data_IF_931570736852
#
_entry.id   IF_931570736852
#
_cell.length_a   1.000
_cell.length_b   1.000
_cell.length_c   1.000
_cell.angle_alpha   90.00
_cell.angle_beta   90.00
_cell.angle_gamma   90.00
#
_symmetry.space_group_name_H-M   'P 1'
#
loop_
_entity.id
_entity.type
_entity.pdbx_description
1 polymer ?
#
# COMPACT_ATOMS: atom_id res chain seq x y z
N UNK A 1 -9.67 -35.12 -12.51
CA UNK A 1 -9.16 -34.29 -12.92
C UNK A 1 -7.97 -33.93 -11.60
N UNK A 2 -7.12 -32.80 -12.26
CA UNK A 2 -6.31 -32.93 -11.39
C UNK A 2 -6.85 -31.43 -11.11
N UNK A 3 -6.42 -31.03 -9.52
CA UNK A 3 -7.01 -29.74 -8.91
C UNK A 3 -5.86 -28.99 -9.67
N UNK A 4 -6.08 -27.82 -10.65
CA UNK A 4 -5.09 -26.75 -10.88
C UNK A 4 -5.53 -25.67 -10.18
N UNK A 5 -4.34 -24.59 -9.36
CA UNK A 5 -4.66 -23.95 -8.57
C UNK A 5 -5.43 -22.44 -9.74
N UNK A 6 -5.85 -21.58 -8.93
CA UNK A 6 -6.28 -20.23 -9.41
C UNK A 6 -5.10 -19.59 -8.89
N UNK A 7 -4.39 -18.24 -9.71
CA UNK A 7 -3.28 -17.37 -8.91
C UNK A 7 -3.44 -16.09 -9.47
N UNK A 8 -4.08 -15.25 -7.91
CA UNK A 8 -3.93 -13.71 -7.87
C UNK A 8 -2.98 -13.32 -7.54
N UNK A 9 -2.58 -12.28 -8.41
CA UNK A 9 -1.09 -11.98 -7.86
C UNK A 9 -1.56 -10.19 -7.54
N UNK A 10 -1.33 -9.69 -6.45
CA UNK A 10 -1.91 -8.18 -6.05
C UNK A 10 -0.62 -7.08 -6.12
N UNK A 11 -0.79 -6.20 -6.48
CA UNK A 11 0.16 -5.17 -6.01
C UNK A 11 -0.62 -4.57 -4.52
N UNK A 12 0.67 -3.48 -3.98
CA UNK A 12 0.38 -3.54 -2.41
C UNK A 12 0.13 -1.70 -2.16
N UNK A 13 0.40 -0.93 -3.05
CA UNK A 13 0.40 0.26 -2.85
C UNK A 13 -0.50 1.17 -3.74
N UNK A 14 -1.11 1.48 -3.66
CA UNK A 14 -2.73 2.37 -3.66
C UNK A 14 -3.74 0.59 -4.29
N UNK A 15 -3.43 -0.06 -4.31
CA UNK A 15 -4.00 -1.10 -4.39
C UNK A 15 -4.66 -1.49 -3.83
N UNK A 16 -4.04 -2.36 -2.64
CA UNK A 16 -4.55 -3.43 -1.67
C UNK A 16 -4.61 -2.30 0.00
N UNK A 17 -3.17 -1.18 -0.44
CA UNK A 17 -3.57 -0.84 0.62
C UNK A 17 -3.23 0.68 -0.12
N UNK A 18 -3.77 2.35 0.71
CA UNK A 18 -3.51 3.46 0.02
C UNK A 18 -1.76 3.66 0.18
N UNK A 19 -1.65 5.15 -0.09
CA UNK A 19 -0.45 5.62 -0.21
C UNK A 19 -0.19 5.69 1.09
N UNK A 20 1.36 5.39 2.01
CA UNK A 20 1.45 5.09 2.99
C UNK A 20 2.71 6.47 3.14
N UNK A 21 3.04 7.35 2.01
CA UNK A 21 3.58 8.19 2.54
C UNK A 21 3.68 9.66 3.36
N UNK A 22 2.35 9.54 3.46
CA UNK A 22 1.60 10.66 4.06
C UNK A 22 2.31 9.81 5.64
N UNK A 23 1.84 8.52 5.71
CA UNK A 23 1.79 8.04 7.30
C UNK A 23 3.71 8.11 7.48
N UNK A 24 4.12 7.47 6.21
CA UNK A 24 5.91 8.07 6.85
C UNK A 24 6.34 9.36 7.15
N UNK A 25 5.57 10.03 6.44
CA UNK A 25 6.32 11.52 6.61
C UNK A 25 5.99 11.77 8.32
N UNK A 26 4.78 11.39 8.63
CA UNK A 26 4.15 11.64 10.00
C UNK A 26 5.35 10.91 11.00
N UNK A 27 5.18 9.74 10.99
CA UNK A 27 6.14 8.87 11.77
C UNK A 27 7.72 9.50 11.71
N UNK A 28 8.05 10.12 11.08
CA UNK A 28 9.51 10.33 10.77
C UNK A 28 9.41 12.02 11.42
N UNK A 29 8.11 12.70 11.07
CA UNK A 29 8.27 14.11 11.54
C UNK A 29 8.49 13.38 13.68
N UNK A 30 7.47 13.00 14.19
CA UNK A 30 7.19 12.38 15.28
C UNK A 30 8.79 12.17 15.86
N UNK A 31 9.88 11.03 14.94
CA UNK A 31 10.47 10.50 15.51
C UNK A 31 11.82 11.76 15.64
N UNK A 32 11.52 12.28 14.46
CA UNK A 32 12.86 13.78 14.32
C UNK A 32 11.98 14.54 16.13
N UNK A 33 11.31 14.95 16.01
CA UNK A 33 10.71 15.97 17.29
C UNK A 33 10.95 15.35 18.52
N UNK A 34 10.88 13.88 18.85
CA UNK A 34 11.40 13.04 19.99
C UNK A 34 12.61 12.85 20.41
N UNK A 35 13.33 12.43 19.10
CA UNK A 35 14.93 12.74 19.30
C UNK A 35 15.42 14.41 19.71
N UNK A 36 14.77 15.15 19.47
CA UNK A 36 15.50 16.37 19.57
C UNK A 36 14.70 17.13 20.70
N UNK A 37 13.40 16.51 21.10
CA UNK A 37 13.02 17.09 22.87
C UNK A 37 13.86 16.62 23.76
N UNK A 38 14.57 16.08 24.44
CA UNK A 38 15.13 15.16 25.44
C UNK A 38 14.93 16.09 26.54
N UNK A 39 14.41 17.30 26.40
CA UNK A 39 14.84 18.15 28.11
C UNK A 39 12.76 17.74 28.93
N UNK A 40 12.11 17.26 27.45
CA UNK A 40 10.80 17.15 28.15
C UNK A 40 10.15 15.87 28.70
N UNK A 41 10.86 14.85 29.26
CA UNK A 41 10.59 14.02 29.91
C UNK A 41 10.26 13.18 28.92
N UNK A 42 9.68 12.84 27.38
CA UNK A 42 9.33 12.26 26.67
C UNK A 42 9.68 10.79 26.36
N UNK A 43 9.19 9.91 27.47
CA UNK A 43 9.63 8.24 27.86
C UNK A 43 10.56 8.07 26.27
N UNK A 44 11.49 6.87 26.90
CA UNK A 44 11.79 6.38 25.49
C UNK A 44 11.21 4.95 25.13
N UNK A 45 10.27 4.84 25.39
CA UNK A 45 9.52 3.58 25.18
C UNK A 45 8.85 3.82 23.53
N UNK A 46 7.90 4.70 22.46
CA UNK A 46 7.97 5.00 21.52
C UNK A 46 9.03 5.07 20.12
N UNK A 47 8.68 3.46 19.71
CA UNK A 47 9.50 3.20 18.61
C UNK A 47 9.06 4.53 17.44
N UNK A 48 9.92 4.30 16.48
CA UNK A 48 9.63 5.05 15.21
C UNK A 48 9.07 4.18 14.23
N UNK A 49 8.94 2.99 14.37
CA UNK A 49 8.36 2.12 13.87
C UNK A 49 6.52 2.38 13.45
N UNK A 50 6.53 2.69 12.36
CA UNK A 50 4.81 2.57 11.82
C UNK A 50 4.39 1.75 12.46
N UNK A 51 2.70 1.89 13.34
CA UNK A 51 1.90 0.89 13.70
C UNK A 51 1.31 0.22 12.52
N UNK A 52 1.45 -0.47 11.73
CA UNK A 52 0.60 -0.73 10.56
C UNK A 52 -0.32 -1.40 10.84
N UNK A 53 -1.02 -2.29 11.90
CA UNK A 53 -2.11 -2.66 12.52
C UNK A 53 -3.05 -1.95 12.84
N UNK A 54 -2.47 -0.18 13.92
CA UNK A 54 -3.83 0.48 13.85
C UNK A 54 -4.01 1.02 12.54
N UNK A 55 -2.79 1.46 11.31
CA UNK A 55 -2.79 2.20 10.39
C UNK A 55 -3.74 1.65 9.36
N UNK A 56 -3.94 0.35 9.41
CA UNK A 56 -4.70 -0.41 8.80
C UNK A 56 -5.98 -0.57 8.52
N UNK A 57 -6.16 -0.51 10.32
CA UNK A 57 -7.55 -0.68 11.01
C UNK A 57 -8.07 1.11 10.86
N UNK A 58 -7.52 2.11 10.94
CA UNK A 58 -7.96 3.65 10.52
C UNK A 58 -8.02 3.15 8.95
N UNK A 59 -8.09 3.02 8.06
CA UNK A 59 -8.18 2.76 6.91
C UNK A 59 -7.27 2.44 5.61
N UNK A 60 -5.91 2.55 6.02
CA UNK A 60 -4.96 2.12 5.12
C UNK A 60 -5.19 1.12 4.31
N UNK A 61 -5.60 -0.16 5.15
CA UNK A 61 -6.73 -1.32 4.04
C UNK A 61 -7.48 -0.59 3.06
N UNK A 62 -7.34 -0.99 1.92
CA UNK A 62 -8.70 0.06 1.08
C UNK A 62 -10.02 -1.19 1.35
N UNK A 63 -10.87 -0.27 1.20
CA UNK A 63 -12.54 -0.86 1.86
C UNK A 63 -12.41 -1.88 0.80
N UNK A 64 -13.37 -3.26 1.01
CA UNK A 64 -14.27 -4.39 0.82
C UNK A 64 -12.75 -5.35 0.42
N UNK A 65 -11.15 -5.07 0.96
CA UNK A 65 -10.63 -5.68 0.50
C UNK A 65 -10.65 -7.62 0.60
N UNK A 66 -11.00 -7.29 2.10
CA UNK A 66 -11.87 -8.84 3.02
C UNK A 66 -12.86 -9.58 2.21
N UNK A 67 -13.63 -8.79 1.92
CA UNK A 67 -14.60 -9.28 1.58
C UNK A 67 -14.43 -10.01 -0.06
N UNK A 68 -13.37 -9.36 -0.91
CA UNK A 68 -12.95 -9.37 -2.27
C UNK A 68 -12.12 -11.26 -2.06
N UNK A 69 -11.40 -11.14 -1.18
CA UNK A 69 -10.60 -12.17 -0.56
C UNK A 69 -11.29 -13.51 -0.25
N UNK A 70 -12.31 -13.20 0.57
CA UNK A 70 -13.33 -14.03 1.06
C UNK A 70 -14.25 -14.72 -0.25
N UNK A 71 -14.69 -13.45 -1.38
CA UNK A 71 -15.74 -14.37 -2.46
C UNK A 71 -14.44 -15.05 -3.31
N UNK A 72 -12.91 -14.57 -3.58
CA UNK A 72 -12.38 -15.43 -4.47
C UNK A 72 -11.73 -16.74 -3.94
N UNK A 73 -11.61 -17.02 -2.04
CA UNK A 73 -11.68 -18.09 -1.54
C UNK A 73 -12.32 -19.34 -2.00
N UNK A 74 -13.93 -18.58 -1.87
CA UNK A 74 -14.73 -19.36 -2.29
C UNK A 74 -15.13 -19.96 -3.35
N UNK A 75 -14.98 -19.01 -4.16
CA UNK A 75 -15.41 -19.21 -5.61
C UNK A 75 -13.98 -20.31 -6.75
N UNK A 76 -12.90 -19.44 -6.64
CA UNK A 76 -11.89 -20.21 -7.05
C UNK A 76 -11.16 -21.29 -6.34
N UNK A 77 -11.00 -22.03 -6.49
CA UNK A 77 -10.86 -23.59 -5.48
C UNK A 77 -9.63 -24.70 -6.76
N UNK A 78 -8.57 -24.84 -6.49
CA UNK A 78 -7.83 -24.01 -5.11
C UNK A 78 -7.16 -22.57 -5.34
N UNK A 79 -6.84 -21.45 -4.66
CA UNK A 79 -6.69 -20.24 -4.91
C UNK A 79 -5.15 -20.17 -4.02
N UNK A 80 -4.34 -19.71 -4.42
CA UNK A 80 -3.04 -19.09 -4.34
C UNK A 80 -2.89 -17.22 -4.68
N UNK A 81 -2.09 -16.70 -3.55
CA UNK A 81 -2.35 -15.25 -3.01
C UNK A 81 -0.59 -15.09 -3.12
N UNK A 82 -0.48 -14.28 -3.88
CA UNK A 82 0.93 -13.09 -4.10
C UNK A 82 0.61 -12.32 -4.26
N UNK A 83 2.06 -10.96 -4.07
CA UNK A 83 2.21 -10.06 -3.97
C UNK A 83 3.13 -9.32 -4.73
N UNK A 84 3.12 -8.36 -5.57
CA UNK A 84 4.13 -7.70 -6.63
C UNK A 84 4.20 -6.37 -6.40
N UNK A 85 5.02 -6.20 -6.09
CA UNK A 85 5.60 -4.49 -5.61
C UNK A 85 6.57 -4.13 -6.28
N UNK A 86 6.43 -2.94 -6.44
CA UNK A 86 8.00 -1.86 -6.89
C UNK A 86 8.64 -0.80 -5.98
N UNK A 87 8.15 -1.29 -5.02
CA UNK A 87 8.81 -1.51 -3.18
C UNK A 87 9.87 -2.55 -3.24
N UNK A 88 10.60 -2.07 -2.07
CA UNK A 88 11.79 -2.97 -1.28
C UNK A 88 11.22 -4.52 -0.83
N UNK A 89 12.21 -5.44 -0.81
CA UNK A 89 11.62 -6.68 0.11
C UNK A 89 11.69 -6.35 0.92
N UNK A 90 12.69 -5.84 1.78
CA UNK A 90 12.42 -5.41 3.42
C UNK A 90 11.42 -4.32 3.96
N UNK A 91 10.64 -3.51 2.96
CA UNK A 91 9.36 -2.98 3.09
C UNK A 91 8.20 -3.92 3.29
N UNK A 92 8.18 -4.95 2.37
CA UNK A 92 6.87 -5.33 2.01
C UNK A 92 7.24 -6.53 3.07
N UNK A 93 7.72 -7.27 3.17
CA UNK A 93 8.07 -8.21 4.19
C UNK A 93 8.09 -7.97 5.48
N UNK A 94 9.45 -7.23 6.13
CA UNK A 94 9.35 -7.16 7.45
C UNK A 94 8.15 -6.37 8.24
N UNK A 95 7.64 -5.20 6.95
CA UNK A 95 6.73 -4.21 7.64
C UNK A 95 5.25 -4.37 7.26
N UNK A 96 5.14 -4.81 6.24
CA UNK A 96 3.49 -5.14 5.92
C UNK A 96 2.64 -6.02 5.91
N UNK A 97 3.56 -7.23 5.27
CA UNK A 97 2.93 -8.15 5.17
C UNK A 97 2.24 -9.26 6.45
N UNK A 98 3.30 -9.46 7.63
CA UNK A 98 2.54 -9.80 8.65
C UNK A 98 0.88 -9.23 9.23
N UNK A 99 1.18 -7.81 9.44
CA UNK A 99 -0.15 -6.96 9.01
C UNK A 99 -1.33 -7.60 8.69
N UNK A 100 -0.84 -6.97 6.68
CA UNK A 100 -2.07 -7.31 5.64
C UNK A 100 -2.78 -8.81 6.11
N UNK A 101 -1.73 -10.27 5.98
CA UNK A 101 -2.10 -11.38 6.46
C UNK A 101 -3.26 -11.36 7.41
N UNK A 102 -2.80 -10.72 8.91
CA UNK A 102 -3.62 -10.34 9.78
C UNK A 102 -5.08 -9.84 9.61
N UNK A 103 -4.97 -9.13 8.81
CA UNK A 103 -6.12 -8.00 8.35
C UNK A 103 -7.21 -8.98 7.49
N UNK A 104 -6.78 -10.08 6.02
CA UNK A 104 -6.89 -10.80 5.31
C UNK A 104 -7.51 -11.85 5.50
N UNK A 105 -7.19 -12.04 6.84
CA UNK A 105 -6.98 -13.51 7.27
C UNK A 105 -7.09 -14.84 6.31
N UNK A 106 -5.96 -14.18 5.63
CA UNK A 106 -5.84 -15.34 4.61
C UNK A 106 -3.71 -15.38 4.47
N UNK A 107 -3.12 -16.49 4.51
CA UNK A 107 -1.77 -16.72 3.98
C UNK A 107 -1.19 -16.38 2.52
N UNK A 108 -0.69 -15.29 2.21
CA UNK A 108 0.12 -15.09 1.11
C UNK A 108 1.38 -15.53 0.86
N UNK A 109 1.27 -16.37 -0.32
CA UNK A 109 2.77 -17.25 -0.71
C UNK A 109 3.73 -16.87 -0.91
N UNK A 110 4.90 -17.00 -0.33
CA UNK A 110 6.08 -16.66 -0.89
C UNK A 110 7.17 -16.95 -2.07
N UNK A 111 7.81 -16.87 -2.59
CA UNK A 111 8.05 -15.16 -2.51
C UNK A 111 7.42 -13.75 -2.80
N UNK A 112 7.73 -12.79 -2.02
CA UNK A 112 6.98 -11.62 -2.72
C UNK A 112 8.04 -11.60 -3.04
N UNK A 113 7.61 -11.14 -4.76
CA UNK A 113 7.95 -10.08 -5.57
C UNK A 113 7.94 -8.42 -5.86
N UNK A 114 9.38 -8.05 -5.56
CA UNK A 114 9.43 -6.46 -5.51
C UNK A 114 10.09 -6.01 -6.99
N UNK A 115 10.87 -4.65 -6.38
CA UNK A 115 11.70 -4.43 -7.85
C UNK A 115 12.79 -4.63 -8.18
N UNK A 116 13.30 -6.15 -7.58
CA UNK A 116 14.73 -6.46 -7.90
C UNK A 116 13.91 -7.93 -9.53
N UNK A 117 12.58 -8.04 -8.93
CA UNK A 117 11.78 -8.98 -10.42
C UNK A 117 11.23 -8.15 -11.41
N UNK A 118 11.64 -6.96 -11.32
CA UNK A 118 9.91 -6.21 -12.50
C UNK A 118 11.88 -5.99 -13.69
N UNK A 119 11.30 -5.08 -14.71
CA UNK A 119 12.22 -5.20 -15.90
C UNK A 119 13.01 -3.81 -15.44
N UNK A 120 14.56 -3.55 -16.58
CA UNK A 120 14.81 -2.33 -15.83
C UNK A 120 14.26 -1.33 -16.04
N UNK A 121 13.02 -1.07 -16.91
CA UNK A 121 12.76 -0.03 -17.01
C UNK A 121 11.26 0.33 -15.50
N UNK A 122 11.52 -0.66 -14.89
CA UNK A 122 10.96 -0.41 -13.35
C UNK A 122 9.48 -0.93 -13.60
N UNK A 123 8.66 -1.61 -14.97
CA UNK A 123 7.66 -2.03 -15.21
C UNK A 123 7.50 -3.63 -14.70
N UNK A 124 6.56 -4.15 -14.02
CA UNK A 124 6.13 -5.75 -13.71
C UNK A 124 6.08 -6.53 -15.09
N UNK A 125 6.52 -7.97 -14.68
CA UNK A 125 7.03 -8.99 -15.65
C UNK A 125 6.38 -10.32 -15.12
N UNK A 126 5.58 -10.67 -15.72
CA UNK A 126 5.34 -12.17 -15.47
C UNK A 126 5.86 -13.12 -15.57
N UNK A 127 7.02 -12.78 -16.95
CA UNK A 127 7.65 -13.68 -17.34
C UNK A 127 9.28 -13.83 -16.59
N UNK A 128 9.34 -13.23 -15.21
CA UNK A 128 10.56 -12.84 -14.43
C UNK A 128 10.02 -13.84 -13.28
N UNK A 129 8.54 -14.21 -13.13
CA UNK A 129 7.90 -14.50 -11.91
C UNK A 129 7.32 -15.43 -11.61
N UNK A 130 6.69 -15.82 -13.13
CA UNK A 130 5.41 -16.80 -12.97
C UNK A 130 6.71 -18.81 -12.80
N UNK A 131 7.55 -18.36 -13.70
CA UNK A 131 8.20 -19.85 -13.51
C UNK A 131 8.87 -19.92 -12.00
N UNK A 132 9.16 -19.28 -10.69
CA UNK A 132 9.42 -18.78 -9.79
C UNK A 132 7.80 -19.54 -9.04
N UNK A 133 6.73 -18.70 -9.32
CA UNK A 133 5.67 -19.06 -8.97
C UNK A 133 4.85 -20.87 -9.43
N UNK A 134 5.57 -20.94 -11.11
CA UNK A 134 5.07 -22.41 -10.64
C UNK A 134 6.23 -23.31 -9.79
N UNK A 135 7.44 -23.21 -9.89
CA UNK A 135 8.17 -24.11 -9.23
C UNK A 135 7.89 -24.03 -7.36
N UNK A 136 7.46 -23.17 -7.03
CA UNK A 136 6.78 -23.16 -5.51
C UNK A 136 5.45 -23.43 -5.49
N UNK A 137 4.68 -24.30 -6.60
CA UNK A 137 3.52 -24.67 -6.21
C UNK A 137 3.42 -26.17 -6.71
N UNK A 138 4.66 -26.83 -7.48
CA UNK A 138 4.98 -28.04 -8.01
C UNK A 138 4.42 -29.15 -6.87
N UNK A 139 5.06 -28.46 -5.88
CA UNK A 139 4.66 -29.62 -4.70
C UNK A 139 3.65 -30.06 -4.07
N UNK A 140 2.97 -28.99 -4.62
CA UNK A 140 1.06 -28.79 -4.11
C UNK A 140 0.52 -29.33 -4.68
N UNK A 141 0.59 -29.37 -6.19
CA UNK A 141 -0.03 -29.18 -7.47
C UNK A 141 1.07 -29.90 -8.41
N UNK A 142 1.60 -31.69 -8.03
CA UNK A 142 2.62 -32.09 -8.97
C UNK A 142 1.87 -31.96 -10.83
N UNK A 143 0.44 -31.75 -10.74
CA UNK A 143 0.14 -31.41 -12.22
C UNK A 143 0.43 -30.31 -12.67
N UNK A 144 1.09 -28.80 -12.65
CA UNK A 144 2.11 -27.97 -13.09
C UNK A 144 3.07 -28.42 -13.63
N UNK A 145 4.10 -29.88 -13.59
CA UNK A 145 4.45 -30.11 -14.28
C UNK A 145 4.82 -31.05 -15.66
N UNK A 146 3.05 -30.87 -15.78
CA UNK A 146 2.79 -30.72 -17.68
C UNK A 146 2.32 -29.68 -18.05
N UNK A 147 3.33 -29.54 -19.07
CA UNK A 147 3.03 -28.17 -19.98
C UNK A 147 1.53 -27.67 -20.19
N UNK A 148 0.67 -28.67 -20.82
CA UNK A 148 -0.25 -28.19 -20.93
C UNK A 148 -1.00 -27.56 -20.17
N UNK A 149 -0.94 -28.22 -18.77
CA UNK A 149 -1.36 -27.61 -17.53
C UNK A 149 -1.23 -26.63 -16.94
N UNK A 150 0.20 -26.23 -16.76
CA UNK A 150 1.44 -24.99 -16.73
C UNK A 150 0.29 -23.54 -17.52
N UNK A 151 0.43 -24.11 -18.77
CA UNK A 151 -0.09 -22.93 -19.75
C UNK A 151 -1.96 -23.01 -19.62
N UNK A 152 -2.24 -23.67 -18.85
CA UNK A 152 -3.61 -23.49 -18.72
C UNK A 152 -4.14 -22.85 -17.26
N UNK A 153 -3.19 -22.92 -16.68
CA UNK A 153 -3.23 -22.03 -15.49
C UNK A 153 -2.65 -20.84 -15.58
N UNK A 154 -1.67 -20.58 -16.50
CA UNK A 154 -1.64 -19.19 -17.00
C UNK A 154 -2.50 -18.66 -17.72
N UNK A 155 -3.00 -18.87 -18.37
CA UNK A 155 -4.05 -18.77 -19.66
C UNK A 155 -5.12 -18.28 -19.25
N UNK A 156 -5.70 -19.17 -18.30
CA UNK A 156 -7.51 -19.37 -17.74
C UNK A 156 -7.37 -19.15 -16.32
N UNK A 157 -6.03 -19.47 -15.50
CA UNK A 157 -6.57 -19.27 -13.99
C UNK A 157 -5.39 -18.15 -13.40
N UNK A 158 -4.86 -17.27 -14.07
CA UNK A 158 -3.91 -15.88 -13.42
C UNK A 158 -4.32 -15.17 -14.03
N UNK A 159 -4.41 -13.82 -12.64
CA UNK A 159 -4.80 -12.79 -13.20
C UNK A 159 -3.94 -11.73 -11.80
N UNK A 160 -3.50 -10.48 -12.78
CA UNK A 160 -2.53 -9.40 -11.99
C UNK A 160 -3.69 -8.43 -11.55
N UNK A 161 -3.52 -7.54 -10.38
CA UNK A 161 -4.39 -6.39 -9.93
C UNK A 161 -3.84 -5.81 -9.74
N UNK A 162 -3.84 -3.94 -10.36
CA UNK A 162 -2.51 -3.09 -9.93
C UNK A 162 -3.59 -1.91 -10.16
N UNK A 163 -3.08 -0.54 -9.74
CA UNK A 163 -3.32 0.44 -10.09
C UNK A 163 -2.74 0.97 -11.12
N UNK A 164 -1.17 1.19 -11.44
CA UNK A 164 -0.83 1.58 -12.57
C UNK A 164 -1.10 0.74 -13.53
N UNK A 165 -1.94 1.61 -14.83
CA UNK A 165 -1.80 1.02 -16.04
C UNK A 165 -0.83 0.39 -16.84
N UNK A 166 -1.09 -0.80 -17.49
CA UNK A 166 -0.08 -1.49 -18.27
C UNK A 166 1.32 -1.47 -17.62
N UNK A 167 0.95 -1.48 -16.07
CA UNK A 167 2.42 -1.94 -15.52
C UNK A 167 3.00 -3.78 -15.39
N UNK A 168 2.10 -4.25 -16.01
CA UNK A 168 2.44 -5.47 -16.22
C UNK A 168 2.79 -5.55 -18.01
N UNK A 169 4.64 -5.20 -18.05
CA UNK A 169 4.17 -5.02 -19.48
C UNK A 169 4.49 -6.09 -20.74
N UNK A 170 4.86 -7.10 -20.02
CA UNK A 170 4.88 -8.44 -21.41
C UNK A 170 3.17 -9.15 -21.30
N UNK A 171 2.36 -9.37 -20.31
CA UNK A 171 1.06 -9.52 -20.67
C UNK A 171 -0.11 -8.24 -20.04
N UNK A 172 -0.16 -7.21 -20.40
CA UNK A 172 -0.94 -6.06 -20.16
C UNK A 172 -2.46 -7.06 -20.26
N UNK A 173 -2.91 -7.95 -20.82
CA UNK A 173 -4.24 -8.20 -20.94
C UNK A 173 -4.59 -9.53 -19.60
N UNK A 174 -3.23 -9.62 -18.93
CA UNK A 174 -4.05 -10.61 -17.33
C UNK A 174 -4.04 -9.23 -16.41
N UNK A 175 -3.95 -8.02 -16.78
CA UNK A 175 -3.93 -7.48 -15.31
C UNK A 175 -5.32 -6.40 -15.48
N UNK A 176 -6.35 -7.14 -14.41
CA UNK A 176 -7.09 -6.39 -14.34
C UNK A 176 -6.89 -4.28 -13.55
N UNK A 177 -6.62 -3.21 -14.18
CA UNK A 177 -6.64 -2.12 -13.37
C UNK A 177 -7.33 -1.80 -12.02
N UNK A 178 -7.18 -1.36 -11.30
CA UNK A 178 -7.60 -0.84 -10.18
C UNK A 178 -7.60 0.57 -10.20
N UNK A 179 -8.31 1.71 -9.71
CA UNK A 179 -8.33 3.07 -9.05
C UNK A 179 -7.43 2.91 -8.14
N UNK A 180 -6.32 4.35 -8.20
CA UNK A 180 -5.72 4.23 -7.19
C UNK A 180 -6.41 4.42 -5.83
N UNK A 181 -5.60 3.81 -5.16
CA UNK A 181 -6.69 4.10 -3.66
C UNK A 181 -5.70 5.14 -3.07
N UNK A 182 -5.92 6.16 -2.63
CA UNK A 182 -6.07 7.36 -1.93
C UNK A 182 -6.05 7.49 -0.48
N UNK A 183 -5.27 7.01 0.47
CA UNK A 183 -5.51 7.05 2.02
C UNK A 183 -5.05 8.53 2.25
N UNK A 184 -6.20 8.78 2.97
CA UNK A 184 -5.70 9.95 3.92
C UNK A 184 -5.92 9.39 5.19
N UNK A 185 -4.97 9.28 5.93
CA UNK A 185 -5.11 9.69 7.67
C UNK A 185 -5.97 10.76 8.22
N UNK A 186 -6.90 10.20 9.17
CA UNK A 186 -7.59 11.09 9.08
C UNK A 186 -6.78 12.34 9.82
N UNK A 187 -6.69 13.84 9.05
CA UNK A 187 -6.18 14.55 9.11
C UNK A 187 -6.17 15.17 10.67
N UNK A 188 -5.32 14.47 11.34
CA UNK A 188 -5.21 15.04 13.03
C UNK A 188 -4.35 16.45 12.85
N UNK A 189 -4.56 17.63 12.82
CA UNK A 189 -3.38 18.57 13.15
C UNK A 189 -2.31 18.04 13.75
N UNK A 190 -1.00 17.72 12.85
CA UNK A 190 0.52 17.21 13.67
C UNK A 190 0.54 17.50 15.37
N UNK A 191 0.07 18.63 15.57
CA UNK A 191 -0.18 19.41 16.94
C UNK A 191 -0.73 18.43 17.69
N UNK A 192 -2.30 18.20 17.72
CA UNK A 192 -3.15 17.27 18.33
C UNK A 192 -2.60 15.91 18.26
N UNK A 193 -2.07 15.25 17.26
CA UNK A 193 -1.68 14.15 17.30
C UNK A 193 -0.62 13.53 18.42
N UNK A 194 0.46 14.50 18.34
CA UNK A 194 1.11 15.12 19.09
C UNK A 194 0.82 15.08 20.71
N UNK A 195 0.20 15.86 21.08
CA UNK A 195 -0.12 16.29 22.05
C UNK A 195 -1.42 15.02 22.44
N UNK A 196 -2.15 13.60 22.38
CA UNK A 196 -2.74 12.91 21.93
C UNK A 196 -1.91 11.65 22.69
N UNK A 197 -1.07 11.58 21.62
CA UNK A 197 -0.06 10.99 21.35
C UNK A 197 1.22 10.86 22.57
N UNK A 198 1.02 11.73 22.86
CA UNK A 198 2.41 11.75 24.34
C UNK A 198 1.70 12.61 25.28
N UNK A 199 0.40 12.23 25.73
CA UNK A 199 -0.20 12.92 26.79
C UNK A 199 0.30 14.41 27.21
N UNK A 200 0.37 15.45 25.97
CA UNK A 200 1.09 16.68 26.56
C UNK A 200 0.30 17.58 26.65
N UNK A 201 0.19 18.50 28.05
CA UNK A 201 -0.42 19.51 28.15
C UNK A 201 -0.08 20.70 27.68
N UNK A 202 -1.30 21.48 26.50
CA UNK A 202 -0.94 22.58 26.16
C UNK A 202 0.29 23.82 26.77
N UNK A 203 0.50 23.63 27.71
CA UNK A 203 1.24 24.64 28.63
C UNK A 203 3.01 23.80 28.13
N UNK A 204 2.66 22.30 28.63
CA UNK A 204 4.04 21.42 28.32
C UNK A 204 4.30 21.53 26.65
N UNK A 205 3.34 21.43 25.54
CA UNK A 205 3.50 21.51 24.33
C UNK A 205 3.94 22.47 23.92
N UNK A 206 3.52 24.18 24.79
CA UNK A 206 4.15 24.91 23.80
C UNK A 206 5.45 25.74 24.81
N UNK A 207 5.56 25.27 25.41
CA UNK A 207 7.15 25.37 26.31
C UNK A 207 8.20 24.33 25.14
N UNK A 208 7.72 23.21 24.22
CA UNK A 208 8.54 22.82 24.16
C UNK A 208 8.81 23.14 22.19
N UNK A 209 10.23 23.18 21.63
CA UNK A 209 10.82 23.36 20.46
C UNK A 209 9.67 23.07 19.53
N UNK A 210 9.12 22.10 19.31
CA UNK A 210 8.27 21.40 18.58
C UNK A 210 6.83 22.52 17.97
N UNK A 211 6.40 23.38 19.26
CA UNK A 211 6.04 24.56 19.12
C UNK A 211 6.34 25.08 17.85
N UNK A 212 7.36 25.83 18.16
CA UNK A 212 7.71 26.62 17.03
C UNK A 212 8.46 26.33 15.91
N UNK A 213 8.17 24.71 15.60
CA UNK A 213 8.79 24.08 14.26
C UNK A 213 7.28 23.38 13.70
N UNK A 214 5.96 23.53 14.19
CA UNK A 214 4.42 23.12 13.85
C UNK A 214 4.20 24.83 13.66
N UNK A 215 4.59 25.67 14.40
CA UNK A 215 4.52 27.14 13.53
C UNK A 215 5.43 27.83 12.50
N UNK A 216 6.50 26.99 12.37
CA UNK A 216 6.95 27.35 11.12
C UNK A 216 7.20 27.83 9.72
N UNK A 217 5.19 27.57 9.39
CA UNK A 217 4.77 28.19 8.44
C UNK A 217 4.67 29.24 8.51
N UNK A 218 4.76 30.35 9.18
CA UNK A 218 4.76 32.28 9.22
C UNK A 218 6.24 32.45 9.43
N UNK A 219 6.90 31.51 9.16
CA UNK A 219 8.37 31.80 8.39
C UNK A 219 9.23 31.20 7.37
N UNK A 220 8.91 32.96 6.55
CA UNK A 220 8.80 32.66 5.11
C UNK A 220 10.14 31.18 4.47
N UNK A 221 9.85 30.65 3.87
CA UNK A 221 11.41 29.53 3.72
C UNK A 221 12.51 30.12 2.72
N UNK A 222 12.32 31.61 1.94
CA UNK A 222 13.23 32.49 1.10
C UNK A 222 12.93 33.46 2.40
N UNK A 223 14.21 33.86 3.01
CA UNK A 223 14.23 34.95 3.91
C UNK A 223 14.58 35.87 3.16
N UNK A 224 13.38 36.95 3.16
CA UNK A 224 13.64 38.18 2.69
C UNK A 224 14.13 38.90 4.16
N UNK A 225 14.68 38.29 5.62
CA UNK A 225 14.68 38.42 6.35
C UNK A 225 16.03 38.04 7.11
N UNK A 226 16.91 36.82 6.01
CA UNK A 226 18.06 36.74 6.99
C UNK A 226 18.32 35.58 7.79
N UNK A 227 17.17 34.98 8.04
CA UNK A 227 17.17 34.00 9.26
C UNK A 227 18.24 32.73 8.64
N UNK A 228 19.22 32.41 9.08
CA UNK A 228 19.89 31.49 8.65
C UNK A 228 19.39 30.06 9.51
N UNK A 229 18.48 29.34 9.19
CA UNK A 229 17.96 28.06 9.77
C UNK A 229 19.50 27.09 9.81
N UNK A 230 19.42 26.70 10.68
CA UNK A 230 20.44 25.61 10.96
C UNK A 230 20.00 23.88 10.13
N UNK A 231 21.25 23.25 9.56
CA UNK A 231 21.12 22.85 8.79
C UNK A 231 19.91 21.38 8.92
N UNK A 232 19.64 21.25 10.29
CA UNK A 232 18.63 20.32 10.66
C UNK A 232 17.21 20.43 10.76
N UNK A 233 17.35 21.91 11.15
CA UNK A 233 15.99 22.49 11.75
C UNK A 233 15.28 22.62 9.67
N UNK A 234 16.39 22.80 8.86
CA UNK A 234 16.01 23.21 7.30
C UNK A 234 15.20 21.73 6.80
N UNK A 235 15.00 20.66 7.34
CA UNK A 235 15.13 19.46 7.01
C UNK A 235 13.93 18.98 7.69
N UNK A 236 13.32 19.30 8.90
CA UNK A 236 12.58 19.24 9.72
C UNK A 236 11.14 20.15 9.26
N UNK A 237 11.68 21.53 8.64
CA UNK A 237 11.08 22.31 8.16
C UNK A 237 10.19 21.79 6.40
N UNK A 238 11.21 21.15 5.48
CA UNK A 238 10.78 20.54 4.39
C UNK A 238 9.91 19.56 4.34
N UNK A 239 9.94 18.82 5.70
CA UNK A 239 9.28 17.48 6.27
C UNK A 239 7.77 17.83 6.22
N UNK A 240 7.99 18.39 7.41
CA UNK A 240 6.60 19.51 7.91
C UNK A 240 5.76 19.79 6.72
N UNK A 241 6.36 21.20 5.42
CA UNK A 241 5.67 21.77 4.54
C UNK A 241 5.38 20.41 3.44
N UNK A 242 5.79 19.75 3.37
CA UNK A 242 5.74 18.79 2.31
C UNK A 242 4.50 17.71 2.62
N UNK A 243 4.40 17.03 3.80
CA UNK A 243 3.47 16.30 4.90
C UNK A 243 2.58 17.36 4.41
N UNK A 244 2.25 18.95 5.08
CA UNK A 244 0.71 19.91 4.88
C UNK A 244 0.58 19.88 3.62
N UNK A 245 1.50 19.71 2.34
CA UNK A 245 1.00 20.45 1.11
C UNK A 245 0.34 18.95 0.49
N UNK A 246 1.26 17.68 0.29
CA UNK A 246 0.31 16.35 0.32
C UNK A 246 -0.77 16.08 1.04
N UNK A 247 -1.36 16.61 1.99
CA UNK A 247 -2.51 16.60 2.85
C UNK A 247 -3.89 17.64 2.46
N UNK A 248 -3.34 18.14 2.62
CA UNK A 248 -4.28 19.48 1.73
C UNK A 248 -4.28 19.42 0.31
N UNK A 249 -3.80 18.53 -0.49
CA UNK A 249 -4.04 18.09 -2.24
C UNK A 249 -4.87 16.81 -1.89
N UNK A 250 -4.18 15.84 -0.99
CA UNK A 250 -5.65 15.09 -0.49
C UNK A 250 -6.91 15.53 -0.10
N UNK A 251 -6.64 16.03 0.53
CA UNK A 251 -8.27 16.11 1.38
C UNK A 251 -8.99 17.15 0.60
N UNK A 252 -8.72 17.90 -0.65
CA UNK A 252 -9.34 18.43 -1.31
C UNK A 252 -9.76 17.41 -2.57
N UNK A 253 -9.10 16.22 -2.58
CA UNK A 253 -9.51 15.40 -3.91
C UNK A 253 -10.20 14.42 -3.15
N UNK A 254 -10.11 13.88 -1.64
CA UNK A 254 -10.84 13.11 -1.26
C UNK A 254 -12.47 13.75 -0.77
N UNK A 255 -12.48 14.93 -0.44
CA UNK A 255 -13.70 15.62 -0.29
C UNK A 255 -14.62 15.40 -1.15
N UNK A 256 -13.76 15.45 -2.77
CA UNK A 256 -14.83 15.22 -4.09
C UNK A 256 -15.10 13.54 -4.30
N UNK A 257 -14.75 13.00 -3.60
CA UNK A 257 -14.70 11.44 -4.61
C UNK A 257 -15.58 10.74 -3.57
N UNK A 258 -16.24 9.72 -4.20
CA UNK A 258 -17.23 8.74 -3.92
C UNK A 258 -16.40 7.67 -2.59
N UNK A 259 -17.35 7.44 -1.70
CA UNK A 259 -16.48 6.17 -1.67
C UNK A 259 -16.08 5.61 -2.33
N UNK A 260 -14.78 4.51 -1.71
CA UNK A 260 -14.33 3.65 -2.82
C UNK A 260 -15.35 1.97 -2.82
N UNK A 261 -15.32 1.79 -3.87
CA UNK A 261 -15.80 0.55 -3.92
C UNK A 261 -15.37 -0.24 -4.73
N UNK A 262 -14.47 -0.30 -5.18
CA UNK A 262 -13.68 -0.90 -6.61
C UNK A 262 -13.90 -2.52 -5.70
N UNK A 263 -13.27 -3.06 -4.97
CA UNK A 263 -13.34 -4.74 -4.97
C UNK A 263 -14.78 -5.15 -4.34
N UNK A 264 -15.95 -4.35 -4.43
CA UNK A 264 -17.17 -4.83 -3.96
C UNK A 264 -17.97 -4.69 -5.37
N UNK A 265 -17.64 -3.72 -6.30
CA UNK A 265 -17.71 -3.82 -7.65
C UNK A 265 -17.02 -5.08 -8.69
N UNK A 266 -15.70 -5.44 -8.28
CA UNK A 266 -15.13 -6.46 -8.37
C UNK A 266 -15.70 -7.90 -8.17
N UNK A 267 -16.13 -8.14 -7.25
CA UNK A 267 -16.96 -9.29 -6.66
C UNK A 267 -18.13 -9.41 -7.89
N UNK A 268 -19.25 -8.15 -7.98
CA UNK A 268 -19.96 -8.16 -8.63
C UNK A 268 -19.95 -8.50 -10.03
N UNK A 269 -18.70 -8.09 -10.78
CA UNK A 269 -18.58 -8.05 -12.20
C UNK A 269 -17.96 -9.80 -11.93
N UNK A 270 -16.72 -10.40 -11.20
CA UNK A 270 -16.17 -11.83 -11.18
C UNK A 270 -17.49 -12.76 -10.91
N UNK A 271 -18.33 -12.54 -10.10
CA UNK A 271 -19.59 -13.62 -10.19
C UNK A 271 -19.95 -14.22 -10.77
N UNK A 272 -19.90 -14.49 -11.67
CA UNK A 272 -20.16 -15.29 -13.50
C UNK A 272 -18.88 -15.39 -14.09
N UNK A 273 -18.08 -15.29 -13.62
CA UNK A 273 -16.76 -15.59 -14.50
C UNK A 273 -15.76 -16.63 -13.90
N UNK A 274 -15.49 -17.86 -14.67
CA UNK A 274 -15.11 -19.12 -14.07
C UNK A 274 -13.59 -18.67 -14.23
N UNK A 275 -13.15 -18.49 -15.30
CA UNK A 275 -12.11 -17.94 -16.46
C UNK A 275 -11.34 -17.09 -16.94
N UNK A 276 -10.68 -16.55 -15.92
CA UNK A 276 -9.42 -15.40 -16.00
C UNK A 276 -8.95 -15.19 -17.31
N UNK A 277 -9.28 -15.47 -18.48
CA UNK A 277 -8.83 -15.60 -19.71
C UNK A 277 -8.90 -13.87 -20.28
N UNK A 278 -7.91 -13.46 -21.27
CA UNK A 278 -7.97 -12.21 -21.96
C UNK A 278 -9.40 -11.82 -22.26
N UNK A 279 -10.23 -12.75 -22.59
CA UNK A 279 -12.00 -11.89 -22.87
C UNK A 279 -12.42 -11.15 -21.54
N UNK A 280 -12.18 -12.36 -20.65
CA UNK A 280 -13.07 -11.40 -19.62
C UNK A 280 -12.44 -11.05 -18.78
N UNK A 281 -10.64 -10.47 -18.40
CA UNK A 281 -10.46 -9.70 -17.30
C UNK A 281 -10.66 -8.24 -18.52
N UNK A 282 -10.64 -8.43 -19.99
CA UNK A 282 -11.14 -7.06 -20.71
C UNK A 282 -12.83 -6.70 -20.47
N UNK A 283 -13.34 -7.75 -20.24
CA UNK A 283 -14.72 -7.54 -19.66
C UNK A 283 -14.84 -6.83 -18.39
N UNK A 284 -13.81 -7.11 -17.62
CA UNK A 284 -13.93 -6.69 -16.61
C UNK A 284 -13.37 -5.23 -16.33
N UNK A 285 -12.34 -4.94 -16.88
CA UNK A 285 -12.07 -3.51 -16.96
C UNK A 285 -12.62 -2.21 -18.06
N UNK A 286 -13.37 -3.03 -18.71
CA UNK A 286 -14.60 -2.24 -19.30
C UNK A 286 -15.65 -1.72 -18.30
N UNK A 287 -16.08 -2.81 -17.65
CA UNK A 287 -16.87 -2.04 -16.62
C UNK A 287 -16.54 -1.53 -15.43
N UNK A 288 -15.41 -1.77 -14.91
CA UNK A 288 -14.70 -0.50 -13.78
C UNK A 288 -14.40 0.73 -14.21
N UNK A 289 -13.77 0.84 -15.97
CA UNK A 289 -13.97 1.85 -16.43
C UNK A 289 -14.90 2.85 -16.81
N UNK A 290 -16.19 2.36 -16.43
CA UNK A 290 -17.27 2.69 -17.22
C UNK A 290 -18.52 3.63 -15.96
#
# INVERSE_FOLDING_TARGET
MAKLPYIFIFDIDNCIIGDVTSVIDEYTILGYIRKNCKKNKITDKCSYNINFEEELEKGLLRPHVNDFIDFIKKKYKPLELYLYTNSTYSWANDGLLPNIQKKINYKINLPIFTRENSMRDGGKSLSNVYEIIVENLIEKYPALKVESNNKEVFDNRLVFIDDIPFNLRDFPHKQIKCPDYNYLPPYVNIKDSIKKKYNLDEKNFNSIEIYQYCNIRKIPIYGENGVNIKQKDKLLYNLLESYHIRNSELEQMLYKEKPDTFFKDLIKYMKNINELNEKNIKKINTKINN
#
